data_IF_595966913048
#
_entry.id   IF_595966913048
#
_cell.length_a   1.000
_cell.length_b   1.000
_cell.length_c   1.000
_cell.angle_alpha   90.00
_cell.angle_beta   90.00
_cell.angle_gamma   90.00
#
_symmetry.space_group_name_H-M   'P 1'
#
loop_
_entity.id
_entity.type
_entity.pdbx_description
1 polymer ?
#
# COMPACT_ATOMS: atom_id res chain seq x y z
N UNK A 1 24.43 -11.53 -13.44
CA UNK A 1 23.95 -13.01 -12.50
C UNK A 1 25.33 -13.86 -12.37
N UNK A 2 25.32 -13.96 -11.27
CA UNK A 2 26.33 -15.60 -11.07
C UNK A 2 25.92 -16.47 -10.11
N UNK A 3 26.56 -17.08 -10.06
CA UNK A 3 26.17 -18.20 -8.90
C UNK A 3 25.89 -17.96 -7.25
N UNK A 4 26.53 -16.74 -6.93
CA UNK A 4 26.00 -16.43 -5.70
C UNK A 4 24.95 -14.98 -5.88
N UNK A 5 24.26 -15.04 -6.76
CA UNK A 5 23.09 -14.00 -6.78
C UNK A 5 22.01 -14.84 -5.71
N UNK A 6 21.88 -13.33 -4.93
CA UNK A 6 20.91 -13.77 -4.15
C UNK A 6 19.39 -13.47 -4.51
N UNK A 7 18.48 -14.22 -4.40
CA UNK A 7 17.11 -14.26 -5.48
C UNK A 7 15.90 -13.33 -4.08
N UNK A 8 15.16 -12.66 -4.63
CA UNK A 8 13.93 -11.59 -4.22
C UNK A 8 12.79 -11.73 -5.06
N UNK A 9 11.92 -12.11 -4.83
CA UNK A 9 10.56 -11.72 -5.74
C UNK A 9 9.43 -10.97 -5.03
N UNK A 10 8.23 -10.99 -6.52
CA UNK A 10 7.36 -10.97 -5.96
C UNK A 10 6.06 -11.61 -6.49
N UNK A 11 5.30 -12.75 -5.31
CA UNK A 11 4.08 -13.72 -5.52
C UNK A 11 2.88 -12.79 -5.63
N UNK A 12 1.79 -13.64 -6.34
CA UNK A 12 0.69 -13.23 -6.45
C UNK A 12 0.11 -13.73 -8.05
N UNK A 13 -1.07 -13.41 -8.42
CA UNK A 13 -2.13 -13.96 -9.64
C UNK A 13 -3.29 -13.15 -9.27
N UNK A 14 -3.17 -12.55 -10.89
CA UNK A 14 -2.57 -11.97 -11.56
C UNK A 14 -1.23 -11.25 -11.06
N UNK A 15 0.09 -11.15 -12.22
CA UNK A 15 1.34 -10.64 -11.11
C UNK A 15 1.96 -10.12 -12.26
N UNK A 16 1.78 -9.80 -13.53
CA UNK A 16 2.86 -9.59 -14.47
C UNK A 16 2.59 -7.96 -15.21
N UNK A 17 1.89 -7.08 -14.44
CA UNK A 17 1.64 -6.00 -14.52
C UNK A 17 2.46 -5.49 -13.02
N UNK A 18 3.36 -6.01 -12.20
CA UNK A 18 3.69 -5.56 -11.52
C UNK A 18 5.18 -4.66 -11.78
N UNK A 19 5.30 -3.81 -10.89
CA UNK A 19 6.48 -2.62 -11.42
C UNK A 19 7.51 -2.85 -9.99
N UNK A 20 7.29 -3.64 -9.24
CA UNK A 20 8.14 -3.96 -8.31
C UNK A 20 9.79 -4.77 -8.92
N UNK A 21 9.86 -5.50 -9.97
CA UNK A 21 10.80 -6.17 -11.09
C UNK A 21 12.06 -4.56 -10.92
N UNK A 22 11.12 -3.80 -11.83
CA UNK A 22 11.99 -2.74 -12.03
C UNK A 22 12.01 -1.50 -10.71
N UNK A 23 11.58 -1.45 -9.95
CA UNK A 23 12.40 -0.67 -9.41
C UNK A 23 13.14 -1.84 -8.20
N UNK A 24 12.91 -2.55 -7.33
CA UNK A 24 14.32 -2.93 -6.83
C UNK A 24 15.33 -3.36 -7.98
N UNK A 25 15.34 -4.30 -9.06
CA UNK A 25 16.24 -4.23 -9.81
C UNK A 25 17.22 -3.11 -9.90
N UNK A 26 16.53 -1.75 -10.33
CA UNK A 26 17.31 -0.90 -10.12
C UNK A 26 18.08 -0.22 -8.88
N UNK A 27 17.63 -0.70 -7.75
CA UNK A 27 18.32 -0.16 -6.34
C UNK A 27 19.13 -1.36 -6.35
N UNK A 28 19.55 -2.57 -6.57
CA UNK A 28 20.44 -3.47 -6.45
C UNK A 28 21.45 -3.15 -7.31
N UNK A 29 21.10 -2.80 -8.32
CA UNK A 29 22.42 -2.09 -9.56
C UNK A 29 22.93 -0.92 -9.06
N UNK A 30 22.28 0.31 -8.24
CA UNK A 30 22.64 1.66 -7.93
C UNK A 30 23.83 1.13 -6.94
N UNK A 31 23.39 0.38 -5.74
CA UNK A 31 23.95 -0.34 -4.66
C UNK A 31 24.96 -1.18 -4.59
N UNK A 32 25.42 -1.72 -6.40
CA UNK A 32 26.34 -2.98 -6.57
C UNK A 32 25.95 -3.70 -5.64
N UNK A 33 24.92 -4.26 -5.61
CA UNK A 33 24.17 -5.30 -4.58
C UNK A 33 23.83 -6.68 -6.01
N UNK A 34 24.80 -7.93 -5.36
CA UNK A 34 24.65 -9.23 -6.26
C UNK A 34 23.48 -10.01 -5.83
N UNK A 35 22.32 -9.53 -6.14
CA UNK A 35 20.28 -9.06 -6.15
C UNK A 35 20.15 -9.47 -7.25
N UNK A 36 18.73 -10.48 -7.43
CA UNK A 36 17.91 -10.30 -8.53
C UNK A 36 16.62 -10.22 -8.00
N UNK A 37 15.63 -9.68 -8.35
CA UNK A 37 14.35 -9.53 -8.59
C UNK A 37 13.42 -9.45 -9.44
N UNK A 38 12.36 -10.70 -9.08
CA UNK A 38 11.47 -11.12 -10.33
C UNK A 38 9.81 -11.04 -10.19
N UNK A 39 9.32 -11.39 -10.92
CA UNK A 39 7.56 -11.63 -10.18
C UNK A 39 7.39 -13.16 -10.79
N UNK A 40 6.74 -13.96 -9.83
CA UNK A 40 5.87 -15.57 -10.10
C UNK A 40 4.74 -15.24 -9.84
N UNK A 41 3.98 -15.65 -11.28
CA UNK A 41 2.60 -16.24 -11.08
C UNK A 41 2.35 -17.62 -10.17
N UNK A 42 1.61 -17.19 -8.88
CA UNK A 42 1.43 -18.28 -7.83
C UNK A 42 0.12 -18.47 -7.75
N UNK A 43 -0.50 -19.60 -8.24
CA UNK A 43 -1.69 -19.70 -7.77
C UNK A 43 -2.26 -19.79 -6.81
N UNK A 44 -3.15 -19.83 -5.81
CA UNK A 44 -4.00 -20.11 -4.59
C UNK A 44 -3.70 -21.39 -3.95
N UNK A 45 -3.76 -22.23 -4.89
CA UNK A 45 -3.73 -23.71 -4.31
C UNK A 45 -2.26 -24.31 -4.03
N UNK A 46 -1.34 -23.27 -4.46
CA UNK A 46 0.21 -23.05 -4.95
C UNK A 46 0.99 -22.51 -3.65
N UNK A 47 0.17 -22.27 -3.25
CA UNK A 47 1.00 -20.93 -2.41
C UNK A 47 1.64 -21.59 -1.44
N UNK A 48 1.36 -22.23 -0.43
CA UNK A 48 2.32 -23.20 0.73
C UNK A 48 3.63 -23.69 -0.16
N UNK A 49 3.46 -24.76 -1.06
CA UNK A 49 4.30 -24.99 -2.29
C UNK A 49 5.54 -24.15 -2.66
N UNK A 50 4.88 -23.23 -3.08
CA UNK A 50 5.82 -21.70 -3.64
C UNK A 50 6.94 -21.53 -2.75
N UNK A 51 6.26 -20.93 -1.23
CA UNK A 51 6.71 -20.20 -0.19
C UNK A 51 7.90 -21.42 0.25
N UNK A 52 7.44 -22.91 0.38
CA UNK A 52 8.59 -24.03 1.04
C UNK A 52 9.49 -24.19 -0.27
N UNK A 53 9.36 -23.54 -1.34
CA UNK A 53 10.11 -23.99 -2.51
C UNK A 53 11.29 -22.86 -2.22
N UNK A 54 10.94 -21.53 -2.30
CA UNK A 54 11.63 -20.37 -1.69
C UNK A 54 12.40 -20.65 -0.37
N UNK A 55 12.00 -20.93 0.61
CA UNK A 55 12.76 -21.20 1.68
C UNK A 55 14.06 -21.88 1.36
N UNK A 56 13.90 -23.59 0.47
CA UNK A 56 14.43 -24.34 0.24
C UNK A 56 15.63 -23.56 -0.40
N UNK A 57 15.06 -22.88 -1.60
CA UNK A 57 15.95 -22.63 -2.67
C UNK A 57 16.89 -21.14 -1.99
N UNK A 58 16.56 -20.96 -1.00
CA UNK A 58 17.60 -19.81 0.00
C UNK A 58 17.19 -18.71 -0.38
N UNK A 59 16.09 -18.10 -0.57
CA UNK A 59 15.42 -17.05 -1.23
C UNK A 59 16.10 -15.98 -0.02
N UNK A 60 15.95 -14.28 -0.78
CA UNK A 60 16.40 -13.40 0.86
C UNK A 60 14.90 -12.91 1.02
N UNK A 61 14.15 -12.94 0.05
CA UNK A 61 12.60 -11.99 0.75
C UNK A 61 11.67 -11.74 -0.43
N UNK A 62 10.47 -12.13 0.02
CA UNK A 62 9.05 -11.94 -1.42
C UNK A 62 8.27 -11.18 -0.60
N UNK A 63 7.83 -9.94 -1.83
CA UNK A 63 6.58 -9.47 -1.49
C UNK A 63 5.54 -10.19 -1.86
N UNK A 64 4.54 -10.08 -1.17
CA UNK A 64 2.92 -10.50 -1.94
C UNK A 64 2.06 -10.04 -1.33
N UNK A 65 1.22 -10.10 -2.89
CA UNK A 65 0.01 -9.61 -3.28
C UNK A 65 -1.08 -10.18 -3.40
N UNK A 66 -2.24 -10.01 -3.78
CA UNK A 66 -3.38 -10.16 -4.16
C UNK A 66 -3.37 -11.46 -4.95
N UNK A 67 -4.05 -12.65 -4.60
CA UNK A 67 -4.71 -12.52 -3.45
C UNK A 67 -4.31 -13.19 -1.95
N UNK A 68 -2.99 -13.63 -2.49
CA UNK A 68 -2.47 -14.42 -1.20
C UNK A 68 -1.50 -13.70 0.56
N UNK A 69 -2.36 -12.53 0.35
CA UNK A 69 -1.72 -11.57 1.54
C UNK A 69 -1.92 -11.99 3.09
N UNK A 70 -3.56 -12.58 2.85
CA UNK A 70 -4.15 -13.21 4.07
C UNK A 70 -3.48 -14.64 4.29
N UNK A 71 -4.21 -15.64 3.33
CA UNK A 71 -3.94 -16.86 3.49
C UNK A 71 -2.21 -17.27 3.39
N UNK A 72 -0.95 -16.53 2.94
CA UNK A 72 0.27 -16.74 3.27
C UNK A 72 1.05 -16.70 4.48
N UNK A 73 -0.02 -16.50 5.82
CA UNK A 73 0.26 -15.87 7.61
C UNK A 73 0.42 -17.45 7.75
N UNK A 74 -0.50 -18.72 6.88
CA UNK A 74 -0.20 -20.14 7.67
C UNK A 74 0.96 -20.80 7.11
N UNK A 75 1.96 -20.25 6.78
CA UNK A 75 3.15 -20.38 5.96
C UNK A 75 4.10 -20.09 6.60
N UNK A 76 4.05 -19.36 7.25
CA UNK A 76 4.94 -17.96 8.08
C UNK A 76 5.23 -18.72 9.72
N UNK A 77 6.34 -18.31 9.59
CA UNK A 77 6.96 -19.21 11.38
C UNK A 77 6.21 -17.26 12.34
N UNK A 78 7.02 -16.46 11.97
CA UNK A 78 6.74 -14.96 12.77
C UNK A 78 5.78 -14.05 11.91
N UNK A 79 4.82 -13.07 12.33
CA UNK A 79 4.74 -11.99 12.51
C UNK A 79 5.08 -10.94 13.00
N UNK A 80 5.20 -9.72 12.28
CA UNK A 80 5.73 -8.44 13.30
C UNK A 80 4.31 -7.72 13.66
N UNK A 81 4.09 -7.13 14.60
CA UNK A 81 3.30 -6.64 15.65
C UNK A 81 2.40 -5.81 14.64
N UNK A 82 2.23 -5.08 13.52
CA UNK A 82 1.73 -4.57 12.51
C UNK A 82 0.93 -5.74 11.86
N UNK A 83 2.32 -6.40 10.97
CA UNK A 83 1.18 -7.51 10.49
C UNK A 83 0.27 -8.30 11.23
N UNK A 84 0.42 -8.64 12.52
CA UNK A 84 -0.41 -9.23 13.46
C UNK A 84 -1.93 -8.64 13.12
N UNK A 85 -1.73 -7.52 13.61
CA UNK A 85 -3.27 -6.81 13.77
C UNK A 85 -3.79 -6.28 12.37
N UNK A 86 -3.04 -6.15 11.45
CA UNK A 86 -3.76 -5.75 10.30
C UNK A 86 -4.09 -7.26 9.49
N UNK A 87 -3.58 -8.30 10.16
CA UNK A 87 -4.01 -9.54 9.22
C UNK A 87 -4.13 -9.92 7.82
N UNK A 88 -2.63 -9.41 7.77
CA UNK A 88 -1.97 -9.98 6.12
C UNK A 88 -0.72 -9.40 6.26
N UNK A 89 0.45 -10.04 5.32
CA UNK A 89 1.31 -10.00 4.44
C UNK A 89 1.57 -9.19 3.46
N UNK A 90 2.27 -8.38 3.00
CA UNK A 90 3.11 -7.98 2.34
C UNK A 90 4.18 -8.42 1.71
N UNK A 91 5.19 -8.45 2.70
CA UNK A 91 6.66 -8.76 2.48
C UNK A 91 6.93 -10.29 3.85
N UNK A 92 7.56 -10.66 3.27
CA UNK A 92 8.34 -12.03 4.08
C UNK A 92 9.58 -11.57 3.72
N UNK A 93 10.57 -11.74 4.80
CA UNK A 93 12.00 -11.99 5.36
C UNK A 93 11.90 -13.52 5.20
N UNK A 94 13.07 -14.33 4.55
CA UNK A 94 13.65 -15.33 4.45
C UNK A 94 14.83 -16.00 5.51
N UNK A 95 14.73 -16.27 6.57
CA UNK A 95 16.08 -16.84 7.11
C UNK A 95 15.75 -18.06 7.63
N UNK A 96 16.77 -18.42 9.12
CA UNK A 96 16.34 -19.66 9.84
C UNK A 96 14.73 -19.40 10.29
N UNK A 97 14.03 -18.64 10.26
CA UNK A 97 12.85 -18.64 10.65
C UNK A 97 12.02 -17.14 9.03
N UNK A 98 10.72 -17.47 8.83
CA UNK A 98 10.01 -17.01 7.93
C UNK A 98 9.53 -15.70 8.59
N UNK A 99 9.46 -14.57 8.07
CA UNK A 99 8.74 -13.46 8.93
C UNK A 99 7.81 -12.52 8.23
N UNK A 100 6.85 -12.07 8.50
CA UNK A 100 5.37 -11.46 7.76
C UNK A 100 5.78 -10.39 8.43
N UNK A 101 5.82 -9.33 7.44
CA UNK A 101 5.71 -8.17 7.46
C UNK A 101 4.59 -7.46 6.49
N UNK A 102 4.15 -6.17 7.04
CA UNK A 102 2.64 -5.41 6.05
C UNK A 102 3.64 -3.99 6.22
N UNK A 103 4.61 -3.62 5.01
CA UNK A 103 4.99 -2.43 4.57
C UNK A 103 3.60 -1.36 3.81
N UNK A 104 2.51 -1.84 4.04
CA UNK A 104 1.71 -0.79 2.94
C UNK A 104 1.05 0.52 3.80
N UNK A 105 0.93 0.02 5.28
CA UNK A 105 0.69 1.06 5.86
C UNK A 105 2.04 2.22 6.18
N UNK A 106 2.83 1.49 6.16
CA UNK A 106 4.42 2.39 6.23
C UNK A 106 4.50 3.37 5.35
N UNK A 107 4.25 3.10 4.08
CA UNK A 107 4.34 3.36 2.89
C UNK A 107 3.87 4.95 2.73
N UNK A 108 2.17 4.47 3.61
CA UNK A 108 1.31 5.19 2.83
C UNK A 108 1.77 6.34 4.08
N UNK A 109 2.18 6.03 5.46
CA UNK A 109 2.13 7.43 6.32
C UNK A 109 3.22 8.25 5.88
N UNK A 110 4.78 7.36 5.12
CA UNK A 110 5.54 8.16 4.80
C UNK A 110 5.30 8.97 3.68
N UNK A 111 4.44 8.23 2.95
CA UNK A 111 3.60 9.33 1.83
C UNK A 111 3.32 10.69 2.27
N UNK A 112 2.22 10.62 3.26
CA UNK A 112 1.95 11.87 4.01
C UNK A 112 3.18 12.65 4.71
N UNK A 113 3.93 12.16 5.49
CA UNK A 113 5.45 12.70 5.77
C UNK A 113 6.10 13.55 5.02
N UNK A 114 6.63 12.43 3.62
CA UNK A 114 7.20 13.38 3.06
C UNK A 114 6.81 14.66 2.20
N UNK A 115 5.48 14.29 1.92
CA UNK A 115 4.63 15.49 1.33
C UNK A 115 3.96 16.25 1.98
N UNK A 116 4.64 16.60 3.43
CA UNK A 116 4.45 17.56 4.39
C UNK A 116 3.16 17.41 4.88
N UNK A 117 2.47 16.24 5.03
CA UNK A 117 1.11 16.34 5.45
C UNK A 117 1.07 15.40 6.87
N UNK A 118 1.77 15.68 7.66
CA UNK A 118 2.34 15.17 8.43
C UNK A 118 0.14 14.86 9.08
N UNK A 119 0.07 13.27 9.81
CA UNK A 119 -1.50 12.48 10.21
C UNK A 119 -1.66 13.32 11.85
N UNK A 120 -0.23 13.71 12.27
CA UNK A 120 -0.34 13.96 13.84
C UNK A 120 -1.09 15.12 14.17
N UNK A 121 -2.52 14.97 15.38
CA UNK A 121 -3.37 15.89 15.54
C UNK A 121 -4.37 15.93 14.37
N UNK A 122 -4.34 15.12 13.36
CA UNK A 122 -5.00 15.30 12.77
C UNK A 122 -6.65 14.49 12.43
N UNK A 123 -7.80 14.88 11.94
CA UNK A 123 -8.82 13.53 11.70
C UNK A 123 -8.84 13.14 10.51
N UNK A 124 -8.14 11.93 10.33
CA UNK A 124 -8.04 11.18 8.68
C UNK A 124 -9.45 10.55 8.56
N UNK A 125 -10.04 10.95 7.45
CA UNK A 125 -10.98 10.31 6.80
C UNK A 125 -9.95 8.91 6.16
N UNK A 126 -10.81 7.56 5.93
CA UNK A 126 -10.56 6.36 4.76
C UNK A 126 -11.61 6.27 4.30
N UNK A 127 -11.62 6.41 2.80
CA UNK A 127 -12.56 5.84 1.85
C UNK A 127 -12.32 3.89 1.48
N UNK A 128 -12.61 3.61 1.91
CA UNK A 128 -12.53 2.01 1.50
C UNK A 128 -12.73 1.09 3.50
N UNK A 129 -12.62 -0.39 3.18
CA UNK A 129 -12.39 -1.37 4.37
C UNK A 129 -11.74 -2.44 3.85
N UNK A 130 -11.07 -2.59 2.94
CA UNK A 130 -10.45 -3.74 2.23
C UNK A 130 -8.88 -3.73 2.75
N UNK A 131 -8.14 -4.20 2.32
CA UNK A 131 -6.81 -4.57 2.82
C UNK A 131 -5.84 -3.58 3.15
N UNK A 132 -5.93 -2.91 1.70
CA UNK A 132 -4.87 -1.64 2.12
C UNK A 132 -5.60 -0.23 3.15
N UNK A 133 -6.45 0.02 2.73
CA UNK A 133 -7.17 0.48 4.18
C UNK A 133 -7.53 0.19 5.57
N UNK A 134 -7.37 -1.56 6.03
CA UNK A 134 -7.25 -1.66 6.84
C UNK A 134 -5.72 -1.66 7.19
N UNK A 135 -4.68 -1.88 6.21
CA UNK A 135 -2.84 -1.72 6.61
C UNK A 135 -2.82 -0.06 6.96
N UNK A 136 -3.30 0.66 5.93
CA UNK A 136 -3.11 2.14 6.38
C UNK A 136 -3.79 2.68 7.72
N UNK A 137 -5.22 2.09 8.43
CA UNK A 137 -5.82 2.21 9.33
C UNK A 137 -5.04 2.29 10.57
N UNK A 138 -4.70 0.81 10.10
CA UNK A 138 -4.11 0.23 11.57
C UNK A 138 -2.46 0.75 11.80
N UNK A 139 -1.81 1.07 10.72
CA UNK A 139 -0.33 1.82 11.10
C UNK A 139 -0.59 3.32 11.19
N UNK A 140 -1.91 4.05 11.35
CA UNK A 140 -2.12 4.96 11.84
C UNK A 140 -2.43 5.27 13.00
N UNK A 141 -3.24 4.24 13.42
CA UNK A 141 -3.46 3.97 14.67
C UNK A 141 -2.93 3.50 15.94
N UNK A 142 -1.33 2.71 15.20
CA UNK A 142 -0.52 2.51 16.21
C UNK A 142 0.77 3.34 16.18
N UNK A 143 0.57 4.75 15.43
CA UNK A 143 1.33 5.75 15.71
C UNK A 143 0.95 6.90 17.11
N UNK A 144 -0.38 6.73 17.32
CA UNK A 144 -0.95 6.85 18.57
C UNK A 144 -0.82 8.28 18.89
N UNK A 145 -0.78 9.03 17.57
CA UNK A 145 -0.93 10.50 17.16
C UNK A 145 -1.93 11.24 16.49
N UNK A 146 -2.26 10.16 15.62
CA UNK A 146 -3.79 11.07 15.05
C UNK A 146 -5.21 11.34 16.23
N UNK A 147 -5.80 12.75 15.79
CA UNK A 147 -6.59 12.83 16.55
C UNK A 147 -7.96 11.82 16.48
N UNK A 148 -8.22 11.64 15.54
CA UNK A 148 -9.37 10.44 14.76
C UNK A 148 -9.34 9.56 13.92
N UNK A 149 -9.74 8.46 13.80
CA UNK A 149 -10.10 7.67 12.22
C UNK A 149 -11.34 7.56 11.80
N UNK A 150 -11.77 7.59 10.78
CA UNK A 150 -13.05 7.22 10.41
C UNK A 150 -13.09 6.39 9.13
N UNK A 151 -13.75 5.58 8.77
CA UNK A 151 -13.76 4.78 7.73
C UNK A 151 -15.19 4.50 6.97
N UNK A 152 -15.06 4.53 6.03
CA UNK A 152 -16.48 4.38 5.06
C UNK A 152 -16.44 3.64 4.18
N UNK A 153 -17.43 2.87 4.42
CA UNK A 153 -17.20 1.23 3.47
C UNK A 153 -18.41 0.88 2.74
N UNK A 154 -18.30 -0.08 2.29
CA UNK A 154 -19.89 -0.72 1.92
C UNK A 154 -20.29 -1.74 1.97
N UNK A 155 -19.05 -2.70 2.61
CA UNK A 155 -19.06 -3.94 2.93
C UNK A 155 -18.99 -4.01 5.03
N UNK A 156 -19.84 -3.86 5.45
CA UNK A 156 -20.47 -3.66 6.99
C UNK A 156 -19.40 -4.33 7.38
N UNK A 157 -19.33 -5.82 7.41
CA UNK A 157 -18.63 -6.57 7.91
C UNK A 157 -17.15 -6.21 8.75
N UNK A 158 -16.32 -5.89 7.09
CA UNK A 158 -15.16 -5.57 7.23
C UNK A 158 -14.78 -4.31 7.99
N UNK A 159 -15.98 -3.68 7.97
CA UNK A 159 -15.65 -2.33 8.08
C UNK A 159 -15.69 -2.01 10.17
N UNK A 160 -16.79 -3.01 10.63
CA UNK A 160 -16.78 -3.42 11.65
C UNK A 160 -15.50 -4.11 12.40
N UNK A 161 -15.10 -5.11 11.65
CA UNK A 161 -13.76 -5.80 11.92
C UNK A 161 -12.73 -4.82 11.84
N UNK A 162 -12.53 -4.20 11.31
CA UNK A 162 -11.58 -3.35 11.22
C UNK A 162 -11.47 -2.10 12.58
N UNK A 163 -12.72 -1.66 13.00
CA UNK A 163 -13.18 -0.85 13.86
C UNK A 163 -12.62 -1.29 15.11
N UNK A 164 -13.20 -2.64 15.01
CA UNK A 164 -12.99 -3.32 16.34
C UNK A 164 -11.99 -3.63 17.02
N UNK A 165 -11.00 -3.87 15.38
CA UNK A 165 -9.21 -4.47 15.96
C UNK A 165 -8.87 -3.19 16.56
N UNK A 166 -8.91 -1.59 15.12
CA UNK A 166 -8.32 -0.68 15.98
C UNK A 166 -8.54 -0.13 17.31
N UNK A 167 -9.63 -0.32 17.15
CA UNK A 167 -10.25 0.15 19.27
C UNK A 167 -10.05 -0.98 20.38
N UNK A 168 -9.78 -1.63 20.24
CA UNK A 168 -9.12 -3.19 20.77
C UNK A 168 -7.31 -3.05 21.11
N UNK A 169 -6.90 -2.74 19.91
CA UNK A 169 -5.44 -2.77 19.55
C UNK A 169 -4.67 -1.43 20.16
N UNK A 170 -5.50 -0.24 19.88
CA UNK A 170 -4.72 0.87 20.35
C UNK A 170 -5.26 1.85 21.05
N UNK A 171 -5.10 3.33 21.64
CA UNK A 171 -5.57 3.79 22.20
C UNK A 171 -6.54 5.19 21.01
N UNK A 172 -6.51 4.89 19.55
CA UNK A 172 -7.37 5.70 18.83
C UNK A 172 -8.17 5.32 18.72
N UNK A 173 -9.55 6.55 18.92
CA UNK A 173 -10.82 6.37 18.78
C UNK A 173 -10.80 6.22 16.45
N UNK A 174 -11.76 4.97 16.99
CA UNK A 174 -11.68 4.50 15.14
C UNK A 174 -13.47 4.29 15.21
N UNK A 175 -13.87 5.05 14.08
CA UNK A 175 -15.32 4.39 13.98
C UNK A 175 -15.62 4.21 12.00
N UNK A 176 -16.48 3.38 12.13
CA UNK A 176 -16.88 3.42 10.54
C UNK A 176 -18.21 3.56 10.14
N UNK A 177 -18.76 3.84 9.31
CA UNK A 177 -20.02 4.04 8.94
C UNK A 177 -20.28 3.79 7.40
N UNK A 178 -21.52 2.98 7.25
CA UNK A 178 -21.56 2.86 5.47
C UNK A 178 -21.75 4.26 4.85
N UNK A 179 -20.88 4.18 3.61
CA UNK A 179 -20.50 5.19 2.45
C UNK A 179 -22.07 5.21 1.57
N UNK A 180 -22.62 6.67 1.89
CA UNK A 180 -23.32 7.37 1.04
C UNK A 180 -23.36 8.54 0.84
N UNK A 181 -23.57 9.26 -0.47
CA UNK A 181 -23.32 10.51 -0.43
C UNK A 181 -23.90 11.22 0.71
N UNK A 182 -24.48 11.56 1.43
CA UNK A 182 -24.81 12.18 2.57
C UNK A 182 -23.44 12.05 3.58
N UNK A 183 -23.05 10.35 3.33
CA UNK A 183 -21.66 10.35 4.94
C UNK A 183 -21.24 10.64 4.26
N UNK A 184 -20.77 10.89 3.10
CA UNK A 184 -19.16 11.05 2.39
C UNK A 184 -18.93 12.78 2.63
N UNK A 185 -19.98 13.22 2.49
CA UNK A 185 -20.43 14.81 2.56
C UNK A 185 -20.14 15.73 3.67
N UNK A 186 -20.70 14.83 4.40
CA UNK A 186 -20.65 15.01 6.28
C UNK A 186 -18.95 14.95 6.73
N UNK A 187 -18.77 13.96 6.30
CA UNK A 187 -16.94 13.20 6.82
C UNK A 187 -16.31 13.40 6.26
N UNK A 188 -15.97 14.12 4.83
CA UNK A 188 -15.44 14.89 4.16
C UNK A 188 -14.89 16.50 4.82
N UNK A 189 -16.29 16.82 5.21
CA UNK A 189 -16.05 18.67 5.59
C UNK A 189 -15.73 18.39 7.15
N UNK A 190 -15.47 17.75 7.95
CA UNK A 190 -14.61 16.91 9.09
C UNK A 190 -13.53 16.66 8.79
N UNK A 191 -12.43 16.55 7.95
CA UNK A 191 -11.60 15.47 7.64
C UNK A 191 -10.26 16.64 7.60
N UNK A 192 -9.53 16.30 8.41
CA UNK A 192 -8.08 17.01 7.80
C UNK A 192 -7.29 16.63 6.56
N UNK A 193 -7.27 15.28 6.35
CA UNK A 193 -6.82 14.21 5.50
C UNK A 193 -8.17 13.34 4.85
N UNK A 194 -8.07 12.99 4.01
CA UNK A 194 -8.85 12.02 2.86
C UNK A 194 -8.07 10.88 2.42
N UNK A 195 -7.96 9.84 2.83
CA UNK A 195 -7.21 8.75 1.76
C UNK A 195 -8.52 8.17 1.41
N UNK A 196 -8.19 7.85 -0.30
CA UNK A 196 -8.73 6.94 -0.72
C UNK A 196 -8.29 5.76 -0.99
N UNK A 197 -8.80 5.01 -0.40
CA UNK A 197 -8.48 3.18 -0.53
C UNK A 197 -9.03 1.94 -1.20
N UNK A 198 -9.83 2.83 -2.44
CA UNK A 198 -10.81 1.87 -3.36
C UNK A 198 -10.50 1.63 -4.45
N UNK A 199 -10.78 0.57 -5.17
CA UNK A 199 -10.37 0.94 -7.32
C UNK A 199 -11.44 1.32 -7.40
N UNK A 200 -11.49 2.47 -7.24
CA UNK A 200 -12.72 3.54 -7.76
C UNK A 200 -12.17 4.73 -8.28
N UNK A 201 -11.95 4.51 -10.06
CA UNK A 201 -11.13 5.73 -10.57
C UNK A 201 -9.49 4.80 -10.83
N UNK A 202 -9.10 3.33 -11.00
CA UNK A 202 -8.51 2.96 -11.14
C UNK A 202 -8.83 2.35 -12.51
N UNK A 203 -7.89 2.16 -13.54
CA UNK A 203 -8.00 1.83 -14.86
C UNK A 203 -8.71 0.49 -14.56
N UNK A 204 -9.28 0.10 -15.89
CA UNK A 204 -9.71 0.30 -16.29
C UNK A 204 -11.13 1.40 -16.01
N UNK A 205 -11.94 1.82 -14.81
CA UNK A 205 -12.61 3.05 -14.76
C UNK A 205 -12.24 3.76 -14.60
N UNK A 206 -11.10 4.62 -15.01
CA UNK A 206 -10.76 5.58 -14.64
C UNK A 206 -11.14 7.08 -14.37
N UNK A 207 -12.44 7.41 -14.94
CA UNK A 207 -13.74 8.34 -15.32
C UNK A 207 -14.58 8.31 -14.08
N UNK A 208 -14.32 7.26 -13.03
CA UNK A 208 -15.00 7.35 -11.66
C UNK A 208 -14.69 8.27 -10.70
N UNK A 209 -15.31 8.80 -9.88
CA UNK A 209 -14.74 9.39 -8.38
C UNK A 209 -15.78 9.34 -6.89
N UNK A 210 -15.07 9.16 -6.05
CA UNK A 210 -16.24 8.95 -4.94
C UNK A 210 -16.00 10.51 -4.26
N UNK A 211 -15.57 11.26 -4.76
CA UNK A 211 -15.91 12.93 -4.65
C UNK A 211 -15.36 14.08 -5.50
N UNK A 212 -16.11 14.80 -5.60
CA UNK A 212 -15.96 16.07 -6.82
C UNK A 212 -15.95 17.44 -6.05
N UNK A 213 -15.41 18.03 -6.85
CA UNK A 213 -14.81 19.25 -6.28
C UNK A 213 -15.91 20.17 -5.13
N UNK A 214 -16.98 19.97 -5.51
CA UNK A 214 -17.72 20.77 -4.56
C UNK A 214 -18.24 20.06 -2.80
N UNK A 215 -17.64 18.68 -2.57
CA UNK A 215 -17.06 18.06 -1.41
C UNK A 215 -16.02 18.48 -1.17
N UNK A 216 -14.75 18.84 -1.64
CA UNK A 216 -14.01 19.39 -1.63
C UNK A 216 -13.56 21.05 -0.82
N UNK A 217 -12.16 20.92 -0.44
CA UNK A 217 -12.30 22.27 -0.04
C UNK A 217 -10.88 22.49 -0.01
N UNK A 218 -10.12 24.20 -0.03
CA UNK A 218 -8.85 24.05 0.35
C UNK A 218 -8.76 24.16 1.69
N UNK A 219 -7.42 23.63 2.13
CA UNK A 219 -6.52 23.16 2.65
C UNK A 219 -7.19 21.76 3.73
N UNK A 220 -7.98 20.66 3.24
CA UNK A 220 -8.12 19.55 2.83
C UNK A 220 -6.53 18.78 2.13
N UNK A 221 -6.23 17.80 2.41
CA UNK A 221 -5.26 16.76 1.76
C UNK A 221 -5.99 15.69 1.75
N UNK A 222 -5.59 15.41 0.32
CA UNK A 222 -6.67 14.38 -0.40
C UNK A 222 -5.58 13.17 -0.73
N UNK A 223 -5.00 11.78 -0.40
CA UNK A 223 -4.30 11.05 -0.65
C UNK A 223 -5.06 9.80 -1.56
N UNK A 224 -4.61 9.90 -2.39
CA UNK A 224 -5.30 7.92 -3.23
C UNK A 224 -3.87 7.52 -3.67
N UNK A 225 -4.28 6.49 -3.22
CA UNK A 225 -3.96 5.15 -2.96
C UNK A 225 -3.56 4.54 -4.73
N UNK A 226 -4.82 4.91 -5.44
CA UNK A 226 -4.30 4.12 -6.72
C UNK A 226 -3.28 5.42 -7.67
N UNK A 227 -2.13 3.99 -8.59
CA UNK A 227 -1.49 5.15 -8.97
C UNK A 227 -1.42 4.53 -10.83
N UNK A 228 -2.70 4.53 -11.26
CA UNK A 228 -2.81 4.05 -12.58
C UNK A 228 -4.36 3.91 -12.77
N UNK A 229 -4.81 5.25 -13.09
CA UNK A 229 -3.63 6.11 -13.44
C UNK A 229 -3.01 6.78 -12.61
N UNK A 230 -2.07 7.67 -13.16
CA UNK A 230 -0.95 8.64 -12.11
C UNK A 230 -2.09 9.92 -11.47
N UNK A 231 -2.62 10.34 -12.38
CA UNK A 231 -3.40 11.20 -11.66
C UNK A 231 -4.97 10.81 -12.14
N UNK A 232 -5.84 10.18 -10.88
CA UNK A 232 -7.09 9.69 -11.08
C UNK A 232 -7.95 11.02 -11.02
N UNK A 233 -9.26 10.83 -11.67
CA UNK A 233 -10.38 12.03 -11.17
C UNK A 233 -10.66 12.59 -9.94
N UNK A 234 -10.61 11.75 -8.71
CA UNK A 234 -10.56 12.14 -7.85
C UNK A 234 -9.13 13.36 -7.57
N UNK A 235 -7.99 12.98 -7.43
CA UNK A 235 -7.25 13.97 -7.47
C UNK A 235 -7.37 15.60 -8.55
N UNK A 236 -7.35 14.66 -9.87
CA UNK A 236 -8.17 16.17 -10.15
C UNK A 236 -9.82 17.05 -9.60
N UNK A 237 -10.41 16.50 -9.08
CA UNK A 237 -11.43 17.09 -8.58
C UNK A 237 -10.66 17.85 -7.31
N UNK A 238 -10.15 17.31 -6.05
CA UNK A 238 -9.10 17.94 -5.47
C UNK A 238 -8.16 19.17 -5.65
N UNK A 239 -7.60 18.99 -6.87
CA UNK A 239 -6.34 20.44 -7.42
C UNK A 239 -7.97 21.57 -7.77
N UNK A 240 -9.14 20.89 -8.34
CA UNK A 240 -9.73 22.59 -8.66
C UNK A 240 -10.42 22.92 -7.52
N UNK A 241 -10.29 22.14 -6.33
CA UNK A 241 -10.99 22.23 -5.03
C UNK A 241 -10.18 23.56 -4.63
N UNK A 242 -8.48 23.27 -4.93
CA UNK A 242 -7.31 23.85 -3.61
C UNK A 242 -6.95 22.73 -2.76
N UNK A 243 -7.13 21.54 -3.00
CA UNK A 243 -6.69 20.75 -2.01
C UNK A 243 -5.28 20.32 -1.97
N UNK A 244 -4.73 19.76 -1.60
CA UNK A 244 -3.28 19.16 -1.78
C UNK A 244 -3.43 17.75 -2.03
N UNK A 245 -2.88 17.18 -2.85
CA UNK A 245 -3.30 15.86 -3.74
C UNK A 245 -1.88 15.28 -3.14
N UNK A 246 -1.75 14.12 -3.22
CA UNK A 246 -0.82 13.02 -3.16
C UNK A 246 -1.15 11.56 -3.43
N UNK A 247 -0.15 11.60 -4.81
CA UNK A 247 -0.78 10.65 -5.75
C UNK A 247 -0.23 9.06 -4.86
N UNK A 248 -0.54 7.67 -5.75
CA UNK A 248 -0.06 6.33 -4.97
C UNK A 248 1.09 5.98 -4.94
N UNK A 249 1.48 6.60 -6.17
CA UNK A 249 2.77 6.59 -6.71
C UNK A 249 3.87 6.69 -4.97
N UNK A 250 3.48 7.31 -4.92
CA UNK A 250 4.17 8.02 -3.44
C UNK A 250 4.45 6.82 -2.26
N UNK A 251 3.03 6.12 -2.60
CA UNK A 251 2.98 5.21 -1.52
C UNK A 251 3.26 4.03 -2.05
N UNK A 252 3.17 3.57 -3.30
CA UNK A 252 3.87 2.04 -3.83
C UNK A 252 5.66 2.21 -3.62
N UNK A 253 6.46 3.45 -3.82
CA UNK A 253 7.78 3.48 -3.72
C UNK A 253 8.16 3.23 -1.84
N UNK A 254 7.57 4.23 -1.37
CA UNK A 254 7.69 4.05 0.32
C UNK A 254 7.26 2.96 0.67
N UNK A 255 6.57 1.86 0.15
CA UNK A 255 6.23 0.21 1.17
C UNK A 255 7.04 -0.35 0.56
N UNK A 256 8.41 -0.43 -1.01
CA UNK A 256 9.29 -0.97 -1.45
C UNK A 256 10.15 -0.91 -0.85
N UNK A 257 10.35 0.55 -0.40
CA UNK A 257 11.70 0.93 0.58
C UNK A 257 11.84 0.30 1.85
N UNK A 258 10.60 0.31 2.18
CA UNK A 258 10.47 -0.51 3.41
C UNK A 258 10.79 -1.93 3.85
N UNK A 259 10.30 -2.53 2.60
CA UNK A 259 10.54 -3.74 2.26
C UNK A 259 11.94 -4.25 2.07
N UNK A 260 12.82 -3.29 1.55
CA UNK A 260 14.08 -3.42 1.34
C UNK A 260 14.98 -3.05 2.59
N UNK A 261 14.75 -2.37 3.13
CA UNK A 261 15.07 -2.05 4.93
C UNK A 261 14.90 -3.44 5.11
N UNK A 262 14.03 -3.90 5.16
CA UNK A 262 13.63 -5.39 6.41
C UNK A 262 15.09 -6.22 5.61
N UNK A 263 14.78 -6.45 4.58
CA UNK A 263 15.69 -7.87 3.54
C UNK A 263 16.76 -7.24 3.89
N UNK A 264 17.69 -5.88 3.77
CA UNK A 264 18.78 -5.84 3.89
C UNK A 264 19.49 -4.89 4.68
N UNK A 265 18.24 -3.97 5.52
CA UNK A 265 18.98 -3.62 6.81
C UNK A 265 19.26 -2.23 5.95
N UNK A 266 19.37 -1.42 4.91
CA UNK A 266 19.79 -0.54 4.02
C UNK A 266 18.50 0.70 4.07
N UNK A 267 18.90 1.73 3.75
CA UNK A 267 17.75 2.74 3.36
C UNK A 267 17.83 3.09 1.61
N UNK A 268 16.58 2.42 1.03
CA UNK A 268 16.50 2.85 -0.25
C UNK A 268 16.50 3.80 -0.41
N UNK A 269 17.25 4.23 -2.35
CA UNK A 269 17.09 5.63 -2.50
C UNK A 269 15.78 5.61 -3.21
N UNK A 270 14.64 6.46 -2.66
CA UNK A 270 13.21 6.31 -3.22
C UNK A 270 13.43 7.36 -4.03
N UNK A 271 14.16 8.16 -4.53
CA UNK A 271 13.77 8.96 -5.68
C UNK A 271 14.24 8.44 -6.90
N UNK A 272 15.31 7.24 -6.76
CA UNK A 272 15.61 6.85 -7.89
C UNK A 272 14.34 5.38 -8.54
N UNK A 273 13.82 4.85 -7.45
CA UNK A 273 12.45 4.02 -6.87
C UNK A 273 11.46 4.98 -8.41
N UNK A 274 11.16 5.80 -7.40
CA UNK A 274 10.31 6.83 -7.88
C UNK A 274 10.37 6.93 -9.33
N UNK A 275 11.97 7.75 -10.06
CA UNK A 275 12.14 7.68 -11.08
C UNK A 275 11.68 6.66 -12.48
N UNK A 276 11.83 5.49 -11.62
CA UNK A 276 12.06 3.94 -12.00
C UNK A 276 10.28 3.66 -12.37
N UNK A 277 9.79 3.98 -11.70
CA UNK A 277 8.41 3.39 -11.86
C UNK A 277 7.76 4.58 -12.70
N UNK A 278 8.09 5.84 -12.80
CA UNK A 278 6.94 6.35 -13.94
C UNK A 278 7.59 6.58 -14.80
N UNK A 279 9.13 5.78 -15.04
CA UNK A 279 9.46 5.88 -16.16
C UNK A 279 8.46 4.61 -16.86
N UNK A 280 8.53 3.30 -16.21
CA UNK A 280 7.85 2.11 -16.73
C UNK A 280 6.58 2.93 -17.14
N UNK A 281 5.68 3.52 -16.29
CA UNK A 281 4.85 3.96 -16.58
C UNK A 281 4.08 4.43 -18.09
N UNK A 282 5.36 4.96 -18.02
CA UNK A 282 5.16 5.87 -19.46
C UNK A 282 5.52 4.85 -20.55
N UNK A 283 6.46 3.77 -20.48
CA UNK A 283 6.75 3.56 -21.54
C UNK A 283 5.67 1.91 -21.55
N UNK A 284 4.67 1.47 -20.63
CA UNK A 284 4.00 1.03 -20.71
C UNK A 284 2.78 1.58 -21.53
N UNK A 285 2.71 2.79 -21.52
CA UNK A 285 1.13 3.39 -22.07
C UNK A 285 1.99 3.76 -23.52
N UNK A 286 2.59 3.76 -23.84
CA UNK A 286 3.16 4.12 -25.05
C UNK A 286 3.04 3.03 -26.51
N UNK A 287 3.26 1.43 -25.37
CA UNK A 287 3.08 0.04 -26.09
C UNK A 287 1.46 -0.16 -25.96
N UNK A 288 0.97 0.52 -25.12
CA UNK A 288 -0.69 -0.03 -25.60
C UNK A 288 -1.87 1.31 -26.82
N UNK A 289 -0.77 2.10 -26.86
CA UNK A 289 -1.23 3.02 -28.24
C UNK A 289 -0.73 3.07 -29.39
N UNK A 290 0.32 1.74 -29.56
CA UNK A 290 1.01 1.50 -30.99
C UNK A 290 0.47 0.15 -31.57
#
# INVERSE_FOLDING_TARGET
>A
MDAKTKLFCVIGDPIEHSLSPAMHNAVFKKLGLNCAYAAFRVAPENLGSAVKGMKVMNFGGANVTIPHKVDVINFLDELSEEARIIGAVNTIKFGEKLVGYNTDGYGALKALVNNDANPENKKILILGSGGAARAIAVMLALTGKVASLTMLGVIEEELKKLVDDINKGTKIRATGKMMSEETKGEEIARADILIHCTPVGMHPKKDETLATKDMLRKGLVVMDIVYNPLETKLLKEAKKAGAKTIGGIEMFVNQGAASEKIWLGIDAPVELMRRVVLKELKQRKSRSTA
#
